data_IF_156268439543
#
_entry.id   IF_156268439543
#
_cell.length_a   1.000
_cell.length_b   1.000
_cell.length_c   1.000
_cell.angle_alpha   90.00
_cell.angle_beta   90.00
_cell.angle_gamma   90.00
#
_symmetry.space_group_name_H-M   'P 1'
#
loop_
_entity.id
_entity.type
_entity.pdbx_description
1 polymer ?
#
# COMPACT_ATOMS: atom_id res chain seq x y z
N UNK A 1 -14.44 1.78 -2.48
CA UNK A 1 -13.07 2.32 -1.31
C UNK A 1 -12.12 2.96 -2.26
N UNK A 2 -11.62 3.98 -1.49
CA UNK A 2 -10.85 5.10 -2.67
C UNK A 2 -9.97 5.43 -1.85
N UNK A 3 -8.60 5.32 -2.73
CA UNK A 3 -6.91 6.42 -2.15
C UNK A 3 -7.21 6.96 -2.20
N UNK A 4 -6.63 7.99 -1.74
CA UNK A 4 -7.31 9.99 -1.61
C UNK A 4 -5.78 10.27 -1.76
N UNK A 5 -5.20 11.39 -2.47
CA UNK A 5 -4.37 12.26 -2.50
C UNK A 5 -4.69 13.65 -2.23
N UNK A 6 -4.02 13.61 -0.93
CA UNK A 6 -4.36 15.09 -0.14
C UNK A 6 -3.07 16.40 -1.26
N UNK A 7 -3.52 17.22 -0.61
CA UNK A 7 -2.66 19.29 -1.33
C UNK A 7 -2.73 19.76 0.32
N UNK A 8 -1.97 20.04 1.17
CA UNK A 8 -2.05 20.98 2.15
C UNK A 8 -0.45 22.00 1.67
N UNK A 9 -0.92 22.90 1.91
CA UNK A 9 -0.27 23.91 1.99
C UNK A 9 1.57 24.03 1.39
N UNK A 10 1.62 23.05 0.38
CA UNK A 10 2.56 22.82 -0.22
C UNK A 10 3.03 21.15 -0.01
N UNK A 11 2.55 20.39 0.94
CA UNK A 11 2.85 18.90 1.46
C UNK A 11 1.60 18.35 0.98
N UNK A 12 1.57 17.11 0.49
CA UNK A 12 1.29 16.22 -0.23
C UNK A 12 1.28 14.86 0.25
N UNK A 13 0.32 13.78 0.53
CA UNK A 13 0.52 12.63 0.78
C UNK A 13 -0.89 11.89 0.24
N UNK A 14 -0.49 10.72 0.36
CA UNK A 14 -1.28 9.83 0.06
C UNK A 14 -2.40 8.31 0.70
N UNK A 15 -3.29 8.53 1.25
CA UNK A 15 -4.06 7.75 2.66
C UNK A 15 -4.84 6.68 1.74
N UNK A 16 -4.73 5.89 2.46
CA UNK A 16 -6.08 4.61 2.44
C UNK A 16 -6.55 4.38 4.05
N UNK A 17 -7.53 4.54 4.19
CA UNK A 17 -8.14 3.08 5.13
C UNK A 17 -8.30 1.87 5.09
N UNK A 18 -7.28 1.09 5.99
CA UNK A 18 -7.60 -0.21 5.87
C UNK A 18 -8.61 -0.84 6.34
N UNK A 19 -9.01 -2.30 5.86
CA UNK A 19 -10.47 -2.71 6.06
C UNK A 19 -11.36 -1.86 5.16
N UNK A 20 -12.22 -3.11 4.59
CA UNK A 20 -13.47 -3.00 3.74
C UNK A 20 -13.14 -2.98 1.76
N UNK A 21 -11.42 -2.83 1.57
CA UNK A 21 -11.15 -2.89 0.44
C UNK A 21 -11.46 -4.49 -0.37
N UNK A 22 -11.67 -4.58 -1.85
CA UNK A 22 -11.75 -5.59 -2.52
C UNK A 22 -11.03 -6.68 -2.11
N UNK A 23 -9.66 -6.26 -2.08
CA UNK A 23 -8.40 -7.09 -1.75
C UNK A 23 -8.35 -7.58 -0.46
N UNK A 24 -8.53 -7.09 0.45
CA UNK A 24 -8.45 -7.67 1.86
C UNK A 24 -8.69 -9.41 2.57
N UNK A 25 -10.04 -9.49 1.73
CA UNK A 25 -10.32 -10.69 1.53
C UNK A 25 -9.61 -11.95 1.17
N UNK A 26 -8.77 -10.92 0.16
CA UNK A 26 -7.39 -12.37 -0.45
C UNK A 26 -5.87 -11.91 0.65
N UNK A 27 -6.01 -10.82 0.95
CA UNK A 27 -4.54 -10.78 1.63
C UNK A 27 -5.40 -11.16 3.10
N UNK A 28 -6.29 -11.70 4.32
CA UNK A 28 -6.83 -12.47 5.07
C UNK A 28 -6.33 -14.22 4.55
N UNK A 29 -6.71 -14.33 3.29
CA UNK A 29 -6.60 -15.74 2.49
C UNK A 29 -4.89 -16.28 3.10
N UNK A 30 -3.76 -15.36 2.16
CA UNK A 30 -2.61 -15.62 2.76
C UNK A 30 -2.06 -15.89 3.75
N UNK A 31 -3.30 -15.17 4.75
CA UNK A 31 -2.30 -15.44 6.80
C UNK A 31 -2.09 -13.60 6.99
N UNK A 32 -2.20 -13.33 6.22
CA UNK A 32 -1.81 -11.50 6.52
C UNK A 32 -2.56 -10.47 7.24
N UNK A 33 -2.75 -9.98 7.92
CA UNK A 33 -3.90 -8.96 8.56
C UNK A 33 -3.54 -7.81 7.36
N UNK A 34 -4.67 -6.90 6.90
CA UNK A 34 -4.78 -5.67 5.66
C UNK A 34 -5.17 -4.18 6.01
N UNK A 35 -3.91 -4.26 7.48
CA UNK A 35 -3.99 -3.23 8.08
C UNK A 35 -2.93 -2.07 7.24
N UNK A 36 -2.42 -0.77 7.91
CA UNK A 36 -1.61 0.20 6.91
C UNK A 36 -0.51 -0.56 6.81
N UNK A 37 0.27 -1.47 7.92
CA UNK A 37 1.26 -1.98 8.01
C UNK A 37 1.27 -2.94 6.92
N UNK A 38 0.86 -3.68 6.93
CA UNK A 38 0.90 -4.50 5.65
C UNK A 38 0.57 -3.64 4.50
N UNK A 39 0.08 -3.04 4.09
CA UNK A 39 -0.31 -1.99 2.37
C UNK A 39 1.25 -1.36 2.80
N UNK A 40 1.59 -0.94 3.75
CA UNK A 40 3.39 -0.19 3.62
C UNK A 40 4.24 -1.21 3.29
N UNK A 41 3.82 -2.24 3.74
CA UNK A 41 5.13 -3.27 3.18
C UNK A 41 5.04 -3.67 1.75
N UNK A 42 3.79 -3.73 1.43
CA UNK A 42 3.62 -3.74 0.09
C UNK A 42 4.31 -3.06 -0.87
N UNK A 43 3.74 -2.02 -0.59
CA UNK A 43 4.41 -0.74 -1.32
C UNK A 43 5.92 -1.02 -1.75
N UNK A 44 6.41 -1.18 -0.51
CA UNK A 44 7.85 -1.16 -0.07
C UNK A 44 8.43 -2.16 -1.24
N UNK A 45 7.58 -3.45 -1.00
CA UNK A 45 8.20 -4.62 -1.50
C UNK A 45 7.98 -4.46 -3.37
N UNK A 46 6.72 -4.08 -4.07
CA UNK A 46 6.50 -3.88 -5.12
C UNK A 46 7.20 -3.06 -5.92
N UNK A 47 7.15 -1.47 -5.27
CA UNK A 47 7.57 -0.36 -6.08
C UNK A 47 8.57 0.52 -5.24
N UNK A 48 10.22 -0.44 -4.75
CA UNK A 48 10.67 0.13 -4.24
C UNK A 48 11.49 1.21 -4.36
N UNK A 49 11.42 1.92 -5.92
CA UNK A 49 12.25 2.45 -6.88
C UNK A 49 11.03 4.56 -6.37
N UNK A 50 9.58 3.83 -6.22
CA UNK A 50 8.65 4.85 -5.46
C UNK A 50 8.78 5.14 -4.49
N UNK A 51 8.52 4.18 -2.96
CA UNK A 51 8.97 3.94 -1.68
C UNK A 51 10.12 4.51 -1.20
N UNK A 52 11.21 4.64 -1.99
CA UNK A 52 13.13 5.14 -1.46
C UNK A 52 12.41 6.71 -1.40
N UNK A 53 11.69 6.94 -1.97
CA UNK A 53 11.20 8.76 -2.58
C UNK A 53 9.88 9.43 -1.43
N UNK A 54 9.31 8.52 -0.38
CA UNK A 54 8.51 8.62 0.32
C UNK A 54 8.80 8.51 1.63
N UNK A 55 8.20 9.69 2.49
CA UNK A 55 8.08 9.28 3.89
C UNK A 55 7.05 8.51 4.10
N UNK A 56 6.58 7.22 4.73
CA UNK A 56 5.71 6.60 5.38
C UNK A 56 5.50 7.08 7.16
N UNK A 57 4.28 6.57 7.29
CA UNK A 57 3.47 7.01 8.90
C UNK A 57 2.21 6.00 9.31
N UNK A 58 2.25 4.91 8.22
CA UNK A 58 1.17 4.11 8.71
C UNK A 58 0.93 3.61 9.88
N UNK A 59 -0.55 3.72 10.29
CA UNK A 59 -1.13 2.90 11.35
C UNK A 59 -2.18 1.69 11.02
N UNK A 60 -2.41 1.01 11.88
CA UNK A 60 -2.83 -0.22 12.15
C UNK A 60 -4.40 0.23 10.98
N UNK A 61 -4.82 1.10 11.46
CA UNK A 61 -6.36 1.63 10.77
C UNK A 61 -6.00 2.25 8.80
N UNK A 62 -4.76 2.74 8.59
CA UNK A 62 -4.64 3.25 7.60
C UNK A 62 -3.22 3.52 7.41
N UNK A 63 -3.52 3.28 5.59
CA UNK A 63 -2.42 3.53 5.02
C UNK A 63 -1.81 5.07 4.90
N UNK A 64 -0.33 5.39 5.07
CA UNK A 64 -0.04 6.74 5.15
C UNK A 64 1.05 7.36 4.16
N UNK A 65 1.19 7.66 3.11
CA UNK A 65 2.27 8.52 2.58
C UNK A 65 2.66 9.43 2.37
N UNK A 66 3.71 10.32 2.04
CA UNK A 66 4.22 11.54 2.02
C UNK A 66 5.17 11.76 1.25
N UNK A 67 4.96 13.05 0.24
CA UNK A 67 6.28 13.09 -0.56
C UNK A 67 5.90 13.67 -1.44
N UNK A 68 6.94 13.79 -3.12
CA UNK A 68 6.63 14.70 -4.50
C UNK A 68 4.88 14.28 -4.85
N UNK A 69 4.31 15.25 -4.83
CA UNK A 69 2.86 15.21 -6.12
C UNK A 69 3.21 14.17 -7.41
N UNK A 70 4.09 14.44 -7.97
CA UNK A 70 4.18 13.36 -9.12
C UNK A 70 4.69 11.87 -8.77
N UNK A 71 5.42 11.75 -7.27
CA UNK A 71 5.26 10.51 -6.58
C UNK A 71 4.94 9.66 -6.16
N UNK A 72 3.77 10.30 -5.28
CA UNK A 72 2.66 10.06 -4.89
C UNK A 72 1.20 9.58 -5.98
N UNK A 73 0.68 10.81 -6.97
CA UNK A 73 0.58 10.12 -8.43
C UNK A 73 0.66 8.96 -8.73
N UNK A 74 1.91 8.58 -9.61
CA UNK A 74 2.68 7.12 -9.65
C UNK A 74 1.94 6.42 -8.75
N UNK A 75 2.62 6.33 -7.06
CA UNK A 75 1.68 5.37 -5.87
C UNK A 75 0.28 4.98 -6.03
N UNK A 76 0.00 6.37 -6.12
CA UNK A 76 -1.32 5.98 -6.50
C UNK A 76 -2.24 5.28 -7.44
N UNK A 77 -1.78 5.00 -8.76
CA UNK A 77 -2.20 4.14 -9.78
C UNK A 77 -1.82 3.08 -9.33
N UNK A 78 -0.66 2.68 -9.17
CA UNK A 78 0.13 1.41 -8.10
C UNK A 78 -0.99 0.63 -7.79
N UNK A 79 -1.11 1.57 -6.56
CA UNK A 79 -1.74 0.84 -5.48
C UNK A 79 -3.40 0.72 -5.90
N UNK A 80 -4.02 1.10 -6.52
CA UNK A 80 -5.45 1.44 -6.99
C UNK A 80 -5.91 0.18 -7.72
N UNK A 81 -4.71 0.04 -8.33
CA UNK A 81 -4.65 -1.29 -9.62
C UNK A 81 -4.61 -2.33 -8.88
N UNK A 82 -4.25 -2.62 -7.46
CA UNK A 82 -3.80 -3.67 -6.48
C UNK A 82 -4.96 -3.94 -5.40
N UNK A 83 -5.32 -2.75 -4.82
CA UNK A 83 -6.34 -2.99 -3.69
C UNK A 83 -8.50 -2.87 -4.43
N UNK A 84 -7.94 -2.78 -5.58
CA UNK A 84 -9.32 -3.38 -6.48
C UNK A 84 -8.91 -4.79 -7.01
N UNK A 85 -7.98 -5.32 -7.01
CA UNK A 85 -7.97 -7.07 -7.53
C UNK A 85 -7.38 -7.97 -6.81
N UNK A 86 -7.85 -8.94 -6.06
CA UNK A 86 -7.27 -9.76 -5.13
C UNK A 86 -6.46 -10.86 -5.92
N UNK A 87 -6.69 -11.01 -7.40
CA UNK A 87 -5.60 -11.27 -7.87
C UNK A 87 -3.98 -11.04 -7.88
N UNK A 88 -4.25 -9.86 -7.76
CA UNK A 88 -3.02 -8.79 -8.21
C UNK A 88 -2.10 -8.94 -6.68
N UNK A 89 -2.85 -8.36 -5.54
CA UNK A 89 -2.60 -8.63 -4.37
C UNK A 89 -1.63 -9.84 -3.98
N UNK A 90 -2.50 -10.61 -4.37
CA UNK A 90 -1.83 -12.34 -4.24
C UNK A 90 -0.55 -12.53 -4.92
N UNK A 91 -0.44 -12.36 -6.19
CA UNK A 91 0.45 -12.37 -6.98
C UNK A 91 1.86 -11.49 -6.02
N UNK A 92 1.82 -10.40 -5.52
CA UNK A 92 2.67 -9.64 -4.79
C UNK A 92 3.30 -10.48 -3.94
N UNK A 93 2.20 -10.72 -2.40
CA UNK A 93 2.20 -11.73 -1.46
C UNK A 93 3.46 -12.49 -2.00
N UNK A 94 2.97 -13.73 -2.69
CA UNK A 94 3.24 -14.80 -3.01
C UNK A 94 5.29 -14.49 -3.86
N UNK A 95 5.10 -13.29 -4.48
CA UNK A 95 6.75 -12.88 -4.69
C UNK A 95 7.53 -12.11 -3.24
N UNK A 96 6.77 -11.48 -2.47
CA UNK A 96 7.41 -11.24 -1.18
C UNK A 96 7.66 -12.40 -0.59
N UNK A 97 6.79 -13.10 0.09
CA UNK A 97 7.06 -14.50 0.45
C UNK A 97 8.29 -15.54 -0.01
N UNK A 98 8.42 -15.75 -1.63
CA UNK A 98 9.18 -16.77 -1.92
C UNK A 98 10.60 -15.82 -2.24
N UNK A 99 10.74 -14.80 -2.18
CA UNK A 99 12.13 -13.76 -2.00
C UNK A 99 12.38 -13.33 -0.23
N UNK A 100 11.64 -14.21 0.43
CA UNK A 100 12.49 -14.24 2.13
C UNK A 100 11.63 -12.51 2.86
N UNK A 101 10.73 -11.89 2.17
CA UNK A 101 10.79 -10.71 2.38
C UNK A 101 9.60 -10.80 3.84
N UNK A 102 9.25 -10.17 4.87
CA UNK A 102 8.60 -10.19 6.09
C UNK A 102 7.19 -8.64 5.44
N UNK A 103 6.23 -9.28 6.21
CA UNK A 103 5.15 -8.14 6.33
C UNK A 103 5.24 -8.19 8.27
N UNK A 104 5.02 -6.61 8.22
CA UNK A 104 4.64 -6.33 9.65
C UNK A 104 3.66 -6.19 10.25
N UNK A 105 2.38 -6.77 9.36
CA UNK A 105 1.30 -7.09 9.79
C UNK A 105 0.96 -7.47 10.79
#
# INVERSE_FOLDING_TARGET
MTINLHDFDGEHSLTLDAGGLAADAAVTATGHEPNGYFWEGLVRFAWPDIAERLGFDSEAGMFYAIGSSSDLARLKTAVESVITSPEAVRDIIARAENSGFEFDD
#
